data_IF_846687492329
#
_entry.id   IF_846687492329
#
_cell.length_a   1.000
_cell.length_b   1.000
_cell.length_c   1.000
_cell.angle_alpha   90.00
_cell.angle_beta   90.00
_cell.angle_gamma   90.00
#
_symmetry.space_group_name_H-M   'P 1'
#
loop_
_entity.id
_entity.type
_entity.pdbx_description
1 polymer ?
#
# COMPACT_ATOMS: atom_id res chain seq x y z
N UNK A 1 -42.70 -5.78 7.14
CA UNK A 1 -43.17 -4.76 6.71
C UNK A 1 -44.30 -3.95 7.49
N UNK A 2 -43.49 -2.81 7.70
CA UNK A 2 -44.32 -1.49 8.72
C UNK A 2 -45.23 -0.84 7.54
N UNK A 3 -46.47 -0.88 7.14
CA UNK A 3 -46.72 -0.01 5.77
C UNK A 3 -46.98 1.20 6.02
N UNK A 4 -46.66 2.22 5.37
CA UNK A 4 -46.29 3.83 5.06
C UNK A 4 -47.51 3.78 4.72
N UNK A 5 -48.19 4.46 5.97
CA UNK A 5 -49.67 5.16 5.41
C UNK A 5 -49.54 6.40 3.99
N UNK A 6 -49.85 6.06 3.23
CA UNK A 6 -49.77 7.35 2.01
C UNK A 6 -50.67 8.64 2.25
N UNK A 7 -49.79 9.53 1.98
CA UNK A 7 -50.70 10.85 2.41
C UNK A 7 -51.17 10.96 0.81
N UNK A 8 -52.59 11.98 0.66
CA UNK A 8 -53.16 12.26 -0.51
C UNK A 8 -52.88 13.79 -0.92
N UNK A 9 -52.87 13.49 -2.26
CA UNK A 9 -52.59 15.35 -2.75
C UNK A 9 -53.65 16.39 -2.05
N UNK A 10 -54.74 16.01 -1.29
CA UNK A 10 -55.66 16.83 -0.87
C UNK A 10 -55.09 16.78 0.95
N UNK A 11 -54.34 16.31 1.54
CA UNK A 11 -54.06 15.99 2.73
C UNK A 11 -52.38 15.15 3.34
N UNK A 12 -51.56 16.14 3.39
CA UNK A 12 -50.24 16.05 3.93
C UNK A 12 -50.10 15.39 5.59
N UNK A 13 -49.92 14.21 5.65
CA UNK A 13 -50.06 14.03 6.93
C UNK A 13 -48.10 13.75 7.21
N UNK A 14 -47.77 13.96 8.14
CA UNK A 14 -46.28 13.40 9.02
C UNK A 14 -45.92 12.31 9.68
N UNK A 15 -45.92 11.28 9.22
CA UNK A 15 -45.54 9.92 9.63
C UNK A 15 -44.42 10.17 10.31
N UNK A 16 -43.84 9.53 11.52
CA UNK A 16 -42.59 9.22 11.64
C UNK A 16 -42.02 7.89 11.72
N UNK A 17 -41.18 7.52 10.83
CA UNK A 17 -40.90 6.12 10.87
C UNK A 17 -40.38 5.64 12.39
N UNK A 18 -41.04 4.55 12.18
CA UNK A 18 -40.87 3.72 13.61
C UNK A 18 -38.85 3.52 13.16
N UNK A 19 -38.31 3.94 14.04
CA UNK A 19 -36.74 3.16 14.41
C UNK A 19 -36.54 2.03 14.06
N UNK A 20 -36.26 1.20 13.15
CA UNK A 20 -35.72 -0.33 13.07
C UNK A 20 -34.40 -0.43 13.16
N UNK A 21 -33.93 -0.80 13.76
CA UNK A 21 -32.70 -1.64 14.60
C UNK A 21 -32.40 -2.75 14.25
N UNK A 22 -31.65 -2.75 13.14
CA UNK A 22 -30.54 -4.04 12.51
C UNK A 22 -29.45 -4.54 13.54
N UNK A 23 -29.13 -5.52 13.64
CA UNK A 23 -27.94 -5.80 14.42
C UNK A 23 -27.32 -7.12 13.46
N UNK A 24 -26.03 -7.00 13.35
CA UNK A 24 -24.75 -8.05 12.94
C UNK A 24 -24.65 -8.97 14.43
N UNK A 25 -25.25 -10.22 13.55
CA UNK A 25 -25.52 -10.97 15.13
C UNK A 25 -24.04 -11.91 15.15
N UNK A 26 -23.95 -12.31 16.60
CA UNK A 26 -22.41 -12.17 16.87
C UNK A 26 -21.50 -13.82 16.11
N UNK A 27 -22.87 -14.78 15.57
CA UNK A 27 -22.03 -15.80 14.71
C UNK A 27 -21.77 -15.45 13.54
N UNK A 28 -22.52 -14.21 13.55
CA UNK A 28 -21.93 -13.57 11.57
C UNK A 28 -20.59 -14.35 11.20
N UNK A 29 -20.34 -14.43 10.36
CA UNK A 29 -18.84 -14.83 9.88
C UNK A 29 -18.38 -14.29 8.55
N UNK A 30 -17.44 -13.30 7.96
CA UNK A 30 -17.53 -12.65 6.46
C UNK A 30 -15.97 -13.76 6.27
N UNK A 31 -16.70 -14.41 5.04
CA UNK A 31 -15.38 -15.56 4.59
C UNK A 31 -14.58 -15.01 3.79
N UNK A 32 -12.74 -14.82 3.77
CA UNK A 32 -12.30 -14.36 2.27
C UNK A 32 -11.67 -15.58 1.69
N UNK A 33 -11.86 -17.19 2.68
CA UNK A 33 -11.12 -18.03 2.08
C UNK A 33 -11.15 -18.59 0.44
N UNK A 34 -11.94 -17.86 -0.57
CA UNK A 34 -11.71 -17.66 -1.98
C UNK A 34 -11.85 -16.57 -2.74
N UNK A 35 -11.03 -15.81 -1.69
CA UNK A 35 -10.51 -14.38 -2.37
C UNK A 35 -9.68 -14.40 -3.19
N UNK A 36 -8.66 -14.73 -4.58
CA UNK A 36 -8.03 -14.09 -4.76
C UNK A 36 -7.20 -12.70 -4.50
N UNK A 37 -6.65 -12.27 -3.82
CA UNK A 37 -6.06 -11.07 -3.46
C UNK A 37 -4.75 -10.39 -4.21
N UNK A 38 -4.71 -10.34 -6.00
CA UNK A 38 -3.81 -10.20 -6.53
C UNK A 38 -3.60 -9.01 -6.91
N UNK A 39 -2.78 -8.09 -6.18
CA UNK A 39 -1.95 -6.98 -6.74
C UNK A 39 -0.62 -6.95 -7.65
N UNK A 40 -0.46 -6.73 -8.77
CA UNK A 40 0.07 -6.31 -9.88
C UNK A 40 1.18 -5.01 -8.71
N UNK A 41 2.76 -5.78 -7.90
CA UNK A 41 3.95 -5.12 -7.24
C UNK A 41 4.69 -4.97 -8.37
N UNK A 42 5.26 -3.26 -8.41
CA UNK A 42 5.24 -2.51 -7.25
C UNK A 42 4.23 -1.27 -8.07
N UNK A 43 3.42 -1.07 -6.84
CA UNK A 43 1.99 -0.15 -6.92
C UNK A 43 2.28 0.82 -6.61
N UNK A 44 2.43 2.24 -6.93
CA UNK A 44 3.13 3.74 -5.85
C UNK A 44 1.12 4.09 -5.08
N UNK A 45 -0.03 3.60 -5.81
CA UNK A 45 -1.12 4.20 -5.73
C UNK A 45 -1.31 3.55 -4.49
N UNK A 46 -1.31 2.38 -4.18
CA UNK A 46 -1.42 1.80 -3.38
C UNK A 46 -0.09 1.68 -1.97
N UNK A 47 0.34 1.89 -2.25
CA UNK A 47 1.52 2.14 -1.24
C UNK A 47 1.05 3.72 -0.34
N UNK A 48 0.75 4.46 -1.30
CA UNK A 48 0.46 5.78 -0.92
C UNK A 48 -0.62 5.82 -0.32
N UNK A 49 -1.72 5.22 -0.53
CA UNK A 49 -3.17 4.61 0.46
C UNK A 49 -2.82 4.13 1.73
N UNK A 50 -2.50 2.68 1.45
CA UNK A 50 -2.58 2.02 1.72
C UNK A 50 -1.36 1.20 2.54
N UNK A 51 -0.41 1.63 2.39
CA UNK A 51 0.97 1.53 2.80
C UNK A 51 1.83 -0.30 2.60
N UNK A 52 0.55 -0.98 1.49
CA UNK A 52 0.88 -1.47 1.29
C UNK A 52 2.01 -1.69 0.02
N UNK A 53 2.89 -3.07 0.24
CA UNK A 53 3.25 -4.10 0.71
C UNK A 53 3.31 -3.86 2.29
N UNK A 54 3.87 -3.46 3.04
CA UNK A 54 4.65 -3.06 4.48
C UNK A 54 3.84 -3.15 5.63
N UNK A 55 1.88 -2.69 5.24
CA UNK A 55 1.32 -3.06 6.34
C UNK A 55 0.70 -4.00 6.21
N UNK A 56 0.72 -5.50 6.05
CA UNK A 56 0.74 -6.20 5.87
C UNK A 56 0.76 -7.26 7.30
N UNK A 57 1.95 -6.67 7.99
CA UNK A 57 2.31 -6.74 9.13
C UNK A 57 2.42 -5.06 9.95
N UNK A 58 1.45 -4.99 10.91
CA UNK A 58 0.99 -3.83 11.58
C UNK A 58 2.31 -3.05 12.27
N UNK A 59 3.42 -4.05 12.92
CA UNK A 59 5.03 -3.62 13.30
C UNK A 59 5.52 -3.92 12.37
N UNK A 60 5.69 -4.18 11.36
CA UNK A 60 6.54 -3.97 9.91
C UNK A 60 7.44 -5.23 10.00
N UNK A 61 7.49 -6.27 11.04
CA UNK A 61 8.07 -7.13 11.55
C UNK A 61 8.70 -7.73 10.06
N UNK A 62 8.16 -7.79 8.75
CA UNK A 62 8.90 -8.63 7.60
C UNK A 62 9.29 -7.18 6.97
N UNK A 63 9.36 -6.48 7.30
CA UNK A 63 10.14 -5.25 6.69
C UNK A 63 11.41 -5.04 6.51
N UNK A 64 12.77 -5.13 5.56
CA UNK A 64 13.49 -4.97 5.63
C UNK A 64 14.07 -3.33 5.33
N UNK A 65 14.34 -2.47 5.61
CA UNK A 65 14.53 -1.33 5.64
C UNK A 65 16.33 -0.75 4.86
N UNK A 66 16.36 -0.52 3.55
CA UNK A 66 18.23 -0.28 2.92
C UNK A 66 17.64 0.72 3.57
N UNK A 67 19.27 1.59 3.98
CA UNK A 67 19.62 3.07 4.23
C UNK A 67 20.99 3.23 3.65
N UNK A 68 21.64 4.04 2.87
CA UNK A 68 22.82 4.36 2.68
C UNK A 68 23.53 4.84 4.24
N UNK A 69 24.93 4.00 3.96
CA UNK A 69 25.91 4.36 5.52
C UNK A 69 25.74 5.59 6.14
N UNK A 70 25.70 6.39 5.68
CA UNK A 70 26.04 8.21 5.62
C UNK A 70 24.36 8.43 4.94
N UNK A 71 23.16 8.43 5.32
CA UNK A 71 22.03 9.29 4.92
C UNK A 71 21.94 10.33 5.36
N UNK A 72 21.46 11.22 3.76
CA UNK A 72 20.93 12.98 4.42
C UNK A 72 20.24 12.93 5.13
N UNK A 73 19.85 14.28 5.61
CA UNK A 73 18.95 14.65 6.14
C UNK A 73 17.38 14.44 5.80
N UNK A 74 17.29 14.66 4.47
CA UNK A 74 16.39 14.67 3.36
C UNK A 74 16.31 12.86 3.37
N UNK A 75 16.99 12.03 3.59
CA UNK A 75 16.96 10.46 3.61
C UNK A 75 16.22 9.97 5.15
N UNK A 76 16.71 10.56 6.01
CA UNK A 76 15.86 10.49 7.52
C UNK A 76 14.57 11.01 7.00
N UNK A 77 14.19 12.34 6.64
CA UNK A 77 13.04 12.62 6.93
C UNK A 77 12.24 12.01 6.03
N UNK A 78 12.52 11.20 5.13
CA UNK A 78 11.70 10.42 4.07
C UNK A 78 11.53 8.84 4.76
N UNK A 79 12.58 8.48 5.72
CA UNK A 79 12.41 7.21 6.46
C UNK A 79 11.79 7.25 7.39
N UNK A 80 11.54 7.88 8.15
CA UNK A 80 10.43 9.02 9.18
C UNK A 80 9.00 8.61 8.78
N UNK A 81 8.92 9.83 7.32
CA UNK A 81 7.69 9.88 7.21
C UNK A 81 7.49 8.52 6.34
N UNK A 82 8.04 7.50 5.79
CA UNK A 82 7.21 6.24 4.98
C UNK A 82 6.85 5.80 6.14
N UNK A 83 7.63 5.86 7.35
CA UNK A 83 6.86 4.39 8.96
C UNK A 83 6.17 4.97 9.37
N UNK A 84 6.49 6.72 9.37
CA UNK A 84 5.03 7.06 9.88
C UNK A 84 3.68 7.44 9.68
N UNK A 85 3.92 7.72 7.94
CA UNK A 85 2.71 7.17 7.20
C UNK A 85 1.76 5.44 7.12
N UNK A 86 3.09 4.66 6.76
CA UNK A 86 2.58 3.64 6.96
C UNK A 86 2.00 3.10 8.95
N UNK A 87 2.10 3.23 9.71
CA UNK A 87 2.46 3.19 11.05
C UNK A 87 0.88 3.79 11.07
N UNK A 88 -0.05 4.97 10.74
CA UNK A 88 -0.92 5.69 10.90
C UNK A 88 -1.83 4.81 10.11
N UNK A 89 -1.79 4.35 8.96
CA UNK A 89 -2.65 3.04 8.48
C UNK A 89 -2.67 1.58 9.32
N UNK A 90 -1.87 1.17 9.94
CA UNK A 90 -2.19 0.04 10.80
C UNK A 90 -2.60 0.60 11.83
N UNK A 91 -2.24 1.72 12.23
CA UNK A 91 -2.95 1.87 14.07
C UNK A 91 -1.63 1.48 14.94
N UNK A 92 -0.73 0.60 14.10
CA UNK A 92 0.93 0.64 15.20
C UNK A 92 1.84 1.34 14.50
N UNK A 93 2.99 1.72 15.66
CA UNK A 93 4.20 1.86 15.23
C UNK A 93 5.13 0.64 14.91
N UNK A 94 6.49 1.36 13.61
CA UNK A 94 7.01 0.38 13.07
C UNK A 94 7.90 0.24 14.65
N UNK A 95 8.03 -0.89 15.02
CA UNK A 95 8.70 -1.21 16.13
C UNK A 95 9.90 -2.54 15.49
N UNK A 96 9.14 -3.67 14.86
CA UNK A 96 9.94 -4.68 14.26
C UNK A 96 10.40 -4.55 13.15
N UNK A 97 10.61 -3.40 12.37
CA UNK A 97 11.16 -3.55 11.54
C UNK A 97 13.02 -3.70 11.46
N UNK A 98 13.64 -4.23 10.16
CA UNK A 98 14.79 -4.43 10.57
C UNK A 98 15.65 -3.19 9.78
N UNK A 99 16.74 -2.70 9.77
CA UNK A 99 17.89 -1.75 8.79
C UNK A 99 18.74 -2.57 8.45
N UNK A 100 19.42 -2.46 7.45
CA UNK A 100 21.03 -2.62 6.77
C UNK A 100 21.63 -1.30 5.92
N UNK A 101 22.87 -1.12 6.10
CA UNK A 101 23.21 -0.59 4.53
C UNK A 101 23.85 -1.36 3.83
N UNK A 102 24.20 -2.44 4.25
CA UNK A 102 24.19 -3.49 3.38
C UNK A 102 23.77 -4.13 2.69
N UNK A 103 23.53 -3.95 1.23
CA UNK A 103 22.85 -5.05 0.07
C UNK A 103 23.03 -6.21 -0.13
N UNK A 104 24.51 -6.57 0.12
CA UNK A 104 25.06 -8.26 0.45
C UNK A 104 23.46 -8.70 1.23
N UNK A 105 22.82 -8.02 2.49
CA UNK A 105 22.22 -8.84 3.80
C UNK A 105 21.24 -8.77 2.47
N UNK A 106 20.47 -8.44 1.31
CA UNK A 106 19.11 -8.79 0.90
C UNK A 106 18.95 -9.67 -0.09
N UNK A 107 20.48 -10.56 -0.86
CA UNK A 107 20.32 -11.47 -1.20
C UNK A 107 19.33 -12.91 -0.52
N UNK A 108 19.52 -13.02 0.19
CA UNK A 108 19.19 -14.48 1.32
C UNK A 108 17.73 -13.44 2.07
N UNK A 109 16.97 -13.25 2.61
CA UNK A 109 16.31 -12.58 3.10
C UNK A 109 14.88 -12.51 2.75
N UNK A 110 13.94 -13.00 2.74
CA UNK A 110 12.45 -13.16 2.65
C UNK A 110 11.74 -12.16 3.37
N UNK A 111 11.95 -11.01 2.76
CA UNK A 111 11.34 -9.75 3.76
C UNK A 111 11.24 -8.69 2.39
N UNK A 112 9.81 -7.92 3.22
CA UNK A 112 9.89 -6.78 2.02
C UNK A 112 10.93 -5.69 2.06
N UNK A 113 11.18 -5.46 1.27
CA UNK A 113 12.37 -4.63 0.96
C UNK A 113 11.89 -3.01 0.87
N UNK A 114 12.09 -1.90 1.71
CA UNK A 114 12.14 -0.28 1.75
C UNK A 114 13.74 0.30 1.34
N UNK A 115 13.35 0.18 0.28
CA UNK A 115 15.31 0.94 -0.06
C UNK A 115 14.94 2.83 -0.15
N UNK A 116 15.41 3.37 0.88
CA UNK A 116 15.64 4.91 0.78
C UNK A 116 17.02 4.96 0.35
N UNK A 117 16.99 5.87 -0.68
CA UNK A 117 17.47 6.42 -1.37
C UNK A 117 17.96 6.06 -3.45
N UNK A 118 19.15 6.27 -3.66
CA UNK A 118 19.30 5.70 -5.02
C UNK A 118 20.00 4.51 -5.17
N UNK A 119 18.76 3.70 -6.26
CA UNK A 119 19.37 2.57 -6.28
C UNK A 119 20.67 2.85 -7.52
N UNK A 120 22.01 2.16 -6.80
CA UNK A 120 22.81 2.10 -7.54
C UNK A 120 23.48 1.66 -9.24
N UNK A 121 21.86 0.70 -9.97
CA UNK A 121 21.82 0.28 -11.10
C UNK A 121 21.41 1.29 -11.90
N UNK A 122 20.75 2.44 -11.49
CA UNK A 122 19.84 3.44 -12.35
C UNK A 122 21.17 4.36 -12.25
N UNK A 123 22.43 4.48 -11.79
CA UNK A 123 23.40 5.24 -12.32
C UNK A 123 23.71 4.86 -13.81
N UNK A 124 23.80 3.87 -14.25
CA UNK A 124 24.31 3.78 -15.84
C UNK A 124 23.31 3.99 -16.94
N UNK A 125 22.02 4.15 -16.62
CA UNK A 125 20.95 4.80 -17.66
C UNK A 125 21.08 6.30 -17.99
N UNK A 126 22.27 6.76 -18.72
CA UNK A 126 22.26 7.69 -18.88
C UNK A 126 22.12 7.19 -20.64
N UNK A 127 21.05 7.05 -21.08
CA UNK A 127 20.32 7.19 -22.08
C UNK A 127 21.08 8.37 -23.33
N UNK A 128 21.29 8.41 -23.85
CA UNK A 128 21.50 9.18 -24.78
C UNK A 128 20.53 9.61 -25.88
N UNK A 129 19.73 10.29 -25.56
CA UNK A 129 18.55 11.12 -26.51
C UNK A 129 19.67 10.67 -28.04
N UNK A 130 18.94 10.47 -28.97
CA UNK A 130 18.80 10.27 -30.61
C UNK A 130 20.53 9.31 -30.51
N UNK A 131 19.84 8.25 -30.96
CA UNK A 131 20.42 7.39 -31.81
C UNK A 131 19.80 6.77 -32.64
N UNK A 132 18.71 6.99 -33.95
CA UNK A 132 18.39 6.05 -34.36
C UNK A 132 18.17 4.63 -34.66
N UNK A 133 16.78 3.95 -34.83
CA UNK A 133 16.87 2.84 -35.05
C UNK A 133 17.74 2.73 -36.58
N UNK A 134 18.78 2.12 -36.57
CA UNK A 134 19.24 1.23 -37.81
C UNK A 134 19.02 -0.04 -37.67
N UNK A 135 18.22 -0.54 -39.02
CA UNK A 135 18.00 -1.33 -39.78
C UNK A 135 19.22 -2.42 -39.86
N UNK A 136 19.58 -3.24 -39.04
CA UNK A 136 20.96 -4.45 -40.42
C UNK A 136 20.38 -5.08 -41.78
N UNK A 137 20.78 -4.58 -42.57
CA UNK A 137 20.60 -6.10 -43.16
C UNK A 137 20.89 -6.91 -43.14
N UNK A 138 20.20 -8.15 -43.47
CA UNK A 138 20.89 -9.31 -43.85
C UNK A 138 21.62 -9.59 -44.97
N UNK A 139 22.75 -9.82 -44.80
CA UNK A 139 23.32 -10.65 -45.82
C UNK A 139 23.49 -11.89 -45.41
N UNK A 140 23.15 -12.97 -46.62
CA UNK A 140 23.96 -14.49 -46.25
C UNK A 140 22.26 -15.16 -46.39
#
# INVERSE_FOLDING_TARGET
MNPMPGGSIDNCITFQPVQNHVVIGDDSTIDFSKYYHFIALPDLRVFANAGFPYSRMADLSDTLVVVPKAPTQGQVATLLQALGGIGSQTGLAAINLQMTDDGNQIKNKDADLLLIGRDPRRRSRTTPKSTCWSRRPKAG
#
